data_IF_240645533873
#
_entry.id   IF_240645533873
#
_cell.length_a   1.000
_cell.length_b   1.000
_cell.length_c   1.000
_cell.angle_alpha   90.00
_cell.angle_beta   90.00
_cell.angle_gamma   90.00
#
_symmetry.space_group_name_H-M   'P 1'
#
loop_
_entity.id
_entity.type
_entity.pdbx_description
1 polymer ?
#
# COMPACT_ATOMS: atom_id res chain seq x y z
N UNK A 1 -14.40 4.86 6.04
CA UNK A 1 -14.10 4.04 4.13
C UNK A 1 -12.31 3.65 4.53
N UNK A 2 -12.25 2.40 3.84
CA UNK A 2 -11.01 2.39 4.05
C UNK A 2 -10.33 2.57 3.31
N UNK A 3 -8.88 3.68 3.02
CA UNK A 3 -8.36 4.25 2.07
C UNK A 3 -8.32 3.14 0.63
N UNK A 4 -8.32 2.00 0.56
CA UNK A 4 -8.06 1.13 -0.63
C UNK A 4 -9.26 0.93 -1.61
N UNK A 5 -11.11 1.11 -0.79
CA UNK A 5 -12.03 1.37 -1.47
C UNK A 5 -11.97 2.60 -2.55
N UNK A 6 -11.89 3.80 -1.31
CA UNK A 6 -11.51 4.82 -2.53
C UNK A 6 -11.40 5.18 -3.57
N UNK A 7 -9.47 4.76 -3.25
CA UNK A 7 -8.82 4.65 -4.43
C UNK A 7 -9.19 3.74 -5.95
N UNK A 8 -9.95 2.43 -5.69
CA UNK A 8 -10.51 1.57 -6.48
C UNK A 8 -11.78 1.97 -7.40
N UNK A 9 -12.36 2.65 -6.37
CA UNK A 9 -13.88 3.41 -6.81
C UNK A 9 -13.26 4.54 -7.61
N UNK A 10 -12.39 5.26 -7.34
CA UNK A 10 -11.47 6.43 -8.37
C UNK A 10 -10.92 5.60 -9.38
N UNK A 11 -10.65 4.67 -9.97
CA UNK A 11 -9.78 4.19 -10.75
C UNK A 11 -10.64 3.49 -11.93
N UNK A 12 -11.53 2.68 -11.24
CA UNK A 12 -12.57 1.58 -11.75
C UNK A 12 -13.84 2.10 -11.96
N UNK A 13 -14.03 3.14 -11.85
CA UNK A 13 -15.53 3.81 -11.40
C UNK A 13 -15.73 5.11 -12.29
N UNK A 14 -14.47 6.06 -11.89
CA UNK A 14 -15.10 7.39 -11.80
C UNK A 14 -13.47 7.31 -12.88
N UNK A 15 -13.23 6.29 -13.46
CA UNK A 15 -11.87 6.16 -14.75
C UNK A 15 -10.75 7.31 -14.42
N UNK A 16 -10.44 7.78 -13.08
CA UNK A 16 -9.60 8.67 -12.85
C UNK A 16 -8.39 8.19 -12.85
N UNK A 17 -7.02 9.16 -13.16
CA UNK A 17 -6.13 9.10 -13.91
C UNK A 17 -5.18 8.63 -12.83
N UNK A 18 -3.97 7.32 -12.90
CA UNK A 18 -3.26 7.07 -11.68
C UNK A 18 -2.48 8.93 -10.72
N UNK A 19 -2.44 9.34 -11.67
CA UNK A 19 -1.95 10.68 -11.56
C UNK A 19 -2.40 11.51 -10.71
N UNK A 20 -3.55 11.44 -10.84
CA UNK A 20 -4.91 12.31 -10.11
C UNK A 20 -5.14 11.47 -8.86
N UNK A 21 -5.08 10.41 -8.71
CA UNK A 21 -5.35 9.87 -7.37
C UNK A 21 -4.32 9.60 -6.54
N UNK A 22 -2.83 10.28 -7.45
CA UNK A 22 -1.45 10.41 -6.45
C UNK A 22 -1.75 11.65 -5.69
N UNK A 23 -2.12 12.74 -6.47
CA UNK A 23 -2.11 14.23 -6.29
C UNK A 23 -3.38 14.57 -4.57
N UNK A 24 -4.38 13.42 -4.96
CA UNK A 24 -5.48 13.68 -3.90
C UNK A 24 -4.87 13.18 -2.54
N UNK A 25 -4.06 12.09 -2.87
CA UNK A 25 -4.22 10.81 -1.54
C UNK A 25 -2.53 11.48 -1.20
N UNK A 26 -1.80 11.75 -1.90
CA UNK A 26 -0.39 12.07 -1.79
C UNK A 26 0.12 11.39 -1.25
N UNK A 27 -0.15 9.50 -1.85
CA UNK A 27 0.32 8.79 -2.22
C UNK A 27 1.29 8.25 -3.46
N UNK A 28 2.51 7.38 -3.05
CA UNK A 28 3.55 7.50 -4.26
C UNK A 28 2.64 6.41 -5.76
N UNK A 29 2.84 6.50 -6.64
CA UNK A 29 2.66 6.17 -7.85
C UNK A 29 2.77 4.70 -7.90
N UNK A 30 3.80 3.93 -7.17
CA UNK A 30 3.75 3.02 -6.98
C UNK A 30 3.36 2.45 -6.04
N UNK A 31 3.06 3.07 -5.27
CA UNK A 31 2.18 2.61 -4.06
C UNK A 31 0.69 2.37 -4.29
N UNK A 32 -0.28 3.50 -4.97
CA UNK A 32 -1.59 2.84 -5.60
C UNK A 32 -1.62 2.04 -7.16
N UNK A 33 -0.64 1.75 -8.05
CA UNK A 33 -0.50 0.31 -8.77
C UNK A 33 -0.34 -0.81 -7.74
N UNK A 34 0.24 -0.91 -6.61
CA UNK A 34 0.74 -1.74 -6.25
C UNK A 34 -0.81 -2.36 -5.67
N UNK A 35 -1.92 -1.38 -5.04
CA UNK A 35 -3.51 -1.18 -4.15
C UNK A 35 -4.21 -1.93 -5.22
N UNK A 36 -4.04 -1.18 -6.86
CA UNK A 36 -5.19 -1.78 -7.93
C UNK A 36 -4.36 -3.17 -8.46
N UNK A 37 -3.81 -3.57 -7.76
CA UNK A 37 -3.59 -4.92 -8.49
C UNK A 37 -3.68 -6.16 -7.27
N UNK A 38 -4.08 -5.64 -5.94
CA UNK A 38 -3.92 -6.42 -4.66
C UNK A 38 -5.01 -7.09 -4.73
N UNK A 39 -6.19 -7.28 -5.55
CA UNK A 39 -7.67 -7.10 -5.91
C UNK A 39 -8.60 -7.19 -4.64
N UNK A 40 -7.89 -6.23 -3.58
CA UNK A 40 -8.67 -6.08 -2.31
C UNK A 40 -7.85 -6.69 -0.61
N UNK A 41 -6.51 -7.08 -1.03
CA UNK A 41 -6.39 -7.49 -0.07
C UNK A 41 -5.78 -6.33 0.50
N UNK A 42 -6.10 -5.90 1.84
CA UNK A 42 -5.27 -5.32 2.86
C UNK A 42 -3.43 -5.67 2.73
N UNK A 43 -2.99 -4.43 2.25
CA UNK A 43 -1.45 -4.80 2.46
C UNK A 43 -0.88 -4.68 3.37
N UNK A 44 -0.67 -5.74 4.40
CA UNK A 44 0.01 -6.30 5.69
C UNK A 44 1.44 -5.96 5.51
N UNK A 45 1.53 -5.48 5.91
CA UNK A 45 3.26 -5.01 6.30
C UNK A 45 3.64 -5.95 7.28
N UNK A 46 4.88 -6.58 6.69
CA UNK A 46 5.16 -8.21 7.54
C UNK A 46 6.60 -7.41 7.47
N UNK A 47 7.64 -7.23 8.57
CA UNK A 47 8.68 -7.10 8.54
C UNK A 47 9.19 -8.94 8.88
N UNK A 48 10.39 -9.65 7.58
CA UNK A 48 10.75 -10.25 8.36
C UNK A 48 11.61 -10.35 9.46
N UNK A 49 11.75 -11.38 10.54
CA UNK A 49 12.87 -11.50 11.39
C UNK A 49 14.02 -11.55 10.84
N UNK A 50 14.62 -10.63 11.30
CA UNK A 50 16.05 -10.60 11.41
C UNK A 50 17.20 -10.98 12.25
N UNK A 51 17.66 -11.83 12.56
CA UNK A 51 18.44 -12.06 13.82
C UNK A 51 19.60 -10.77 13.98
N UNK A 52 19.43 -9.93 14.78
CA UNK A 52 20.66 -9.13 15.14
C UNK A 52 21.88 -10.02 15.58
N UNK A 53 22.67 -9.72 15.64
CA UNK A 53 24.46 -9.86 16.17
C UNK A 53 24.12 -9.84 17.35
N UNK A 54 23.71 -9.10 17.91
CA UNK A 54 23.09 -9.14 19.84
C UNK A 54 22.41 -10.30 20.33
N UNK A 55 21.16 -10.49 19.12
CA UNK A 55 20.29 -12.00 19.91
C UNK A 55 20.96 -12.96 20.41
N UNK A 56 22.47 -13.76 20.40
CA UNK A 56 22.78 -14.50 21.00
C UNK A 56 23.57 -13.71 22.55
N UNK A 57 23.47 -12.63 22.93
CA UNK A 57 23.81 -11.91 23.94
C UNK A 57 22.80 -11.22 24.56
N UNK A 58 21.36 -11.88 24.71
CA UNK A 58 20.14 -10.97 25.52
C UNK A 58 19.48 -11.96 26.60
N UNK A 59 20.78 -11.85 27.30
CA UNK A 59 20.53 -12.41 28.71
C UNK A 59 20.38 -11.34 29.91
#
# INVERSE_FOLDING_TARGET
>A
MALLSVIRRWHFRDHLSIREICRRTGLSRNTIRKYLRLDGVEPKFKVPERPSKLDPFAD
#
